data_IF_204725418074
#
_entry.id   IF_204725418074
#
_cell.length_a   1.000
_cell.length_b   1.000
_cell.length_c   1.000
_cell.angle_alpha   90.00
_cell.angle_beta   90.00
_cell.angle_gamma   90.00
#
_symmetry.space_group_name_H-M   'P 1'
#
loop_
_entity.id
_entity.type
_entity.pdbx_description
1 polymer ?
#
# COMPACT_ATOMS: atom_id res chain seq x y z
N UNK A 1 -9.58 2.83 21.16
CA UNK A 1 -8.62 1.62 20.54
C UNK A 1 -9.77 0.93 19.74
N UNK A 2 -10.84 0.37 19.63
CA UNK A 2 -11.53 -0.36 18.20
C UNK A 2 -11.59 0.02 17.11
N UNK A 3 -11.81 1.72 17.11
CA UNK A 3 -11.81 2.55 15.65
C UNK A 3 -10.12 2.31 14.79
N UNK A 4 -9.56 2.40 15.83
CA UNK A 4 -7.79 2.30 14.88
C UNK A 4 -7.64 0.92 14.28
N UNK A 5 -8.04 -0.54 14.25
CA UNK A 5 -7.93 -1.15 14.50
C UNK A 5 -9.05 -2.16 13.24
N UNK A 6 -10.28 -1.06 13.13
CA UNK A 6 -11.64 -1.09 11.94
C UNK A 6 -10.71 -0.46 10.40
N UNK A 7 -10.15 0.77 10.81
CA UNK A 7 -9.31 1.87 9.78
C UNK A 7 -8.02 0.08 9.39
N UNK A 8 -7.28 0.26 10.12
CA UNK A 8 -6.54 -0.58 10.23
C UNK A 8 -6.52 -1.65 8.95
N UNK A 9 -7.90 -2.75 9.32
CA UNK A 9 -8.19 -3.46 8.18
C UNK A 9 -8.99 -2.95 6.80
N UNK A 10 -9.13 -1.52 7.01
CA UNK A 10 -9.56 -0.91 5.78
C UNK A 10 -9.17 -0.18 5.20
N UNK A 11 -7.99 -0.21 4.97
CA UNK A 11 -6.63 0.11 4.53
C UNK A 11 -5.82 -0.85 3.84
N UNK A 12 -5.71 -1.73 4.68
CA UNK A 12 -4.96 -3.14 4.49
C UNK A 12 -5.89 -3.60 3.02
N UNK A 13 -7.26 -3.69 3.25
CA UNK A 13 -7.92 -4.07 2.40
C UNK A 13 -7.71 -3.51 0.96
N UNK A 14 -8.08 -2.09 1.02
CA UNK A 14 -8.17 -1.30 -0.36
C UNK A 14 -6.44 -1.48 -0.82
N UNK A 15 -5.19 -1.22 -0.34
CA UNK A 15 -3.75 -1.41 -0.62
C UNK A 15 -3.75 -2.73 -1.32
N UNK A 16 -4.58 -3.90 -0.86
CA UNK A 16 -4.25 -5.12 -1.35
C UNK A 16 -4.86 -5.33 -2.83
N UNK A 17 -6.16 -4.73 -2.66
CA UNK A 17 -7.13 -4.56 -4.41
C UNK A 17 -6.04 -4.18 -5.54
N UNK A 18 -5.40 -3.23 -4.85
CA UNK A 18 -4.69 -2.41 -6.18
C UNK A 18 -3.05 -3.41 -6.29
N UNK A 19 -2.32 -3.66 -5.74
CA UNK A 19 -1.57 -4.70 -5.86
C UNK A 19 -1.82 -6.11 -6.98
N UNK A 20 -3.11 -6.65 -6.70
CA UNK A 20 -3.55 -7.28 -7.66
C UNK A 20 -4.34 -6.93 -8.69
N UNK A 21 -4.34 -5.28 -9.23
CA UNK A 21 -4.85 -4.40 -10.16
C UNK A 21 -3.14 -4.54 -11.04
N UNK A 22 -2.25 -4.44 -10.56
CA UNK A 22 -0.47 -4.18 -11.05
C UNK A 22 -0.11 -5.52 -11.31
N UNK A 23 -0.62 -6.64 -11.16
CA UNK A 23 -0.40 -8.23 -12.01
C UNK A 23 0.40 -8.88 -11.04
N UNK A 24 0.40 -8.51 -9.43
CA UNK A 24 1.24 -9.43 -8.46
C UNK A 24 0.53 -10.22 -8.28
N UNK A 25 1.04 -11.12 -8.36
CA UNK A 25 0.59 -12.95 -8.34
C UNK A 25 1.17 -13.35 -6.53
N UNK A 26 1.93 -12.37 -6.25
CA UNK A 26 2.78 -12.69 -4.33
C UNK A 26 2.43 -11.77 -4.30
N UNK A 27 2.03 -10.65 -3.05
CA UNK A 27 2.10 -10.01 -2.25
C UNK A 27 1.52 -9.90 -0.69
N UNK A 28 2.69 -9.19 0.05
CA UNK A 28 1.84 -8.97 1.51
C UNK A 28 1.79 -7.35 1.83
N UNK A 29 0.94 -7.32 2.53
CA UNK A 29 0.54 -6.17 3.15
C UNK A 29 0.39 -5.96 4.73
N UNK A 30 1.06 -5.04 5.48
CA UNK A 30 1.14 -4.84 6.80
C UNK A 30 0.72 -3.42 6.62
N UNK A 31 0.05 -2.84 7.78
CA UNK A 31 -0.92 -1.20 8.23
C UNK A 31 -0.30 -1.51 9.76
N UNK A 32 0.03 -0.77 10.17
CA UNK A 32 0.21 0.26 11.61
C UNK A 32 0.44 1.11 11.75
N UNK A 33 -1.03 1.91 12.75
CA UNK A 33 -0.83 2.99 13.47
C UNK A 33 0.61 3.52 13.80
N UNK A 34 1.42 4.70 13.50
CA UNK A 34 1.93 5.37 13.89
C UNK A 34 1.44 6.88 14.65
N UNK A 35 1.11 6.94 15.87
CA UNK A 35 0.52 8.39 16.43
C UNK A 35 -1.00 8.46 15.72
N UNK A 36 -1.36 9.77 14.55
CA UNK A 36 -2.84 10.25 14.08
C UNK A 36 -2.29 9.53 12.56
N UNK A 37 -1.27 8.79 12.32
CA UNK A 37 -0.67 8.42 11.10
C UNK A 37 -0.96 6.60 10.69
N UNK A 38 -0.53 6.13 9.44
CA UNK A 38 -0.48 4.96 8.91
C UNK A 38 1.33 4.84 8.41
N UNK A 39 1.65 3.80 8.66
CA UNK A 39 2.45 2.93 7.96
C UNK A 39 2.33 2.07 7.60
N UNK A 40 2.16 1.81 6.01
CA UNK A 40 2.32 0.69 5.06
C UNK A 40 3.38 -0.04 4.61
N UNK A 41 3.75 -1.25 4.61
CA UNK A 41 4.71 -2.07 4.23
C UNK A 41 3.79 -2.66 3.42
N UNK A 42 4.55 -2.75 1.95
CA UNK A 42 4.16 -3.83 0.87
C UNK A 42 5.34 -4.84 0.65
N UNK A 43 4.65 -6.13 0.27
CA UNK A 43 6.57 -6.56 0.41
C UNK A 43 5.27 -7.26 -1.42
N UNK A 44 6.27 -7.12 -2.47
CA UNK A 44 5.88 -7.45 -3.98
C UNK A 44 7.07 -8.35 -4.05
N UNK A 45 7.18 -9.21 -5.66
CA UNK A 45 8.33 -9.42 -6.22
C UNK A 45 9.04 -8.85 -6.81
N UNK A 46 10.28 -8.95 -6.52
CA UNK A 46 11.33 -8.53 -6.54
C UNK A 46 11.71 -7.82 -8.57
N UNK A 47 10.52 -8.43 -9.21
CA UNK A 47 10.66 -8.21 -10.54
C UNK A 47 9.57 -7.16 -10.66
N UNK A 48 8.54 -6.94 -10.18
CA UNK A 48 7.53 -5.90 -9.95
C UNK A 48 8.07 -4.78 -9.39
N UNK A 49 8.58 -4.82 -8.12
CA UNK A 49 9.50 -3.49 -7.78
C UNK A 49 10.15 -2.82 -8.33
N UNK A 50 11.14 -3.77 -9.43
CA UNK A 50 12.31 -3.24 -10.60
C UNK A 50 10.99 -2.57 -11.33
N UNK A 51 10.49 -3.05 -12.17
CA UNK A 51 9.36 -2.56 -12.81
C UNK A 51 8.83 -1.33 -12.51
N UNK A 52 8.40 -0.91 -11.17
CA UNK A 52 8.00 0.07 -10.85
C UNK A 52 9.23 1.14 -10.74
N UNK A 53 10.42 0.65 -10.27
CA UNK A 53 11.16 1.83 -9.90
C UNK A 53 11.73 2.29 -10.85
N UNK A 54 11.31 1.57 -12.50
CA UNK A 54 11.68 2.30 -13.81
C UNK A 54 10.89 2.48 -14.51
N UNK A 55 9.55 2.53 -14.20
CA UNK A 55 8.45 2.67 -14.77
C UNK A 55 7.82 3.64 -14.27
N UNK A 56 7.61 5.31 -14.80
CA UNK A 56 6.99 6.59 -14.24
C UNK A 56 5.94 6.50 -14.29
N UNK A 57 5.04 5.45 -15.03
CA UNK A 57 3.79 5.50 -14.99
C UNK A 57 2.33 4.20 -13.83
N UNK A 58 4.06 3.79 -13.80
CA UNK A 58 3.75 2.88 -12.43
C UNK A 58 3.58 3.25 -11.40
N UNK A 59 4.67 4.01 -10.86
CA UNK A 59 4.88 4.69 -9.71
C UNK A 59 3.57 5.73 -10.12
N UNK A 60 3.44 6.44 -10.44
CA UNK A 60 1.89 7.40 -10.47
C UNK A 60 0.80 6.36 -10.32
N UNK A 61 0.66 5.32 -10.86
CA UNK A 61 -0.46 4.01 -10.35
C UNK A 61 -0.30 4.07 -8.78
N UNK A 62 1.14 4.00 -8.12
CA UNK A 62 0.76 3.53 -6.82
C UNK A 62 0.75 4.66 -6.34
N UNK A 63 1.28 5.86 -6.52
CA UNK A 63 0.89 7.28 -5.94
C UNK A 63 -0.41 7.01 -5.94
N UNK A 64 -1.36 7.69 -6.79
CA UNK A 64 -2.49 7.69 -6.97
C UNK A 64 -3.38 6.94 -6.20
N UNK A 65 -3.27 5.41 -6.05
CA UNK A 65 -4.11 4.58 -5.51
C UNK A 65 -3.71 4.91 -3.50
N UNK A 66 -2.42 4.99 -3.84
CA UNK A 66 -2.39 5.36 -2.12
C UNK A 66 -2.84 6.59 -1.32
N UNK A 67 -3.09 8.08 -2.31
CA UNK A 67 -3.95 8.85 -2.34
C UNK A 67 -5.16 8.61 -2.35
N UNK A 68 -5.78 8.25 -2.83
CA UNK A 68 -7.15 7.77 -2.85
C UNK A 68 -7.80 6.90 -1.42
N UNK A 69 -6.68 5.78 -1.53
CA UNK A 69 -7.02 5.83 0.63
C UNK A 69 -6.70 6.23 1.17
N UNK A 70 -6.01 7.28 1.41
CA UNK A 70 -5.71 8.62 2.38
C UNK A 70 -6.85 9.53 2.35
N UNK A 71 -7.51 9.59 1.11
CA UNK A 71 -8.44 10.74 0.92
C UNK A 71 -10.01 9.76 1.44
N UNK A 72 -10.08 8.79 1.47
CA UNK A 72 -11.24 8.05 1.57
C UNK A 72 -11.41 7.42 2.76
N UNK A 73 -10.29 7.53 3.79
CA UNK A 73 -9.88 7.44 4.93
C UNK A 73 -9.66 8.25 5.97
N UNK A 74 -9.52 9.39 5.42
CA UNK A 74 -9.17 10.81 5.96
C UNK A 74 -7.82 10.48 7.03
N UNK A 75 -6.88 9.70 6.39
CA UNK A 75 -5.52 8.92 6.99
C UNK A 75 -4.66 9.75 6.00
N UNK A 76 -3.06 9.48 6.46
CA UNK A 76 -1.66 9.79 6.11
C UNK A 76 -1.37 8.39 6.56
N UNK A 77 -0.93 8.02 5.36
CA UNK A 77 -0.09 6.88 4.69
C UNK A 77 1.16 7.00 4.23
N UNK A 78 2.23 6.39 5.48
CA UNK A 78 3.48 6.59 4.56
C UNK A 78 3.86 4.70 4.24
N UNK A 79 3.86 4.70 2.81
CA UNK A 79 4.31 3.53 2.20
C UNK A 79 5.68 3.30 1.90
N UNK A 80 5.89 1.78 2.02
CA UNK A 80 7.13 0.97 1.72
C UNK A 80 7.03 0.23 1.25
N UNK A 81 7.45 0.35 -0.45
CA UNK A 81 7.64 -0.91 -1.28
C UNK A 81 8.90 -2.31 -0.89
N UNK A 82 8.61 -3.30 -0.75
CA UNK A 82 9.77 -4.33 -0.19
C UNK A 82 9.46 -5.42 -1.18
N UNK A 83 10.94 -5.88 -1.65
CA UNK A 83 11.03 -7.30 -2.30
C UNK A 83 10.46 -8.61 -1.03
N UNK A 84 9.78 -9.27 -1.99
CA UNK A 84 9.76 -10.86 -1.51
C UNK A 84 10.98 -11.60 -1.66
N UNK A 85 11.38 -11.69 -1.26
CA UNK A 85 12.79 -13.06 -0.60
C UNK A 85 14.15 -12.42 -1.56
#
# INVERSE_FOLDING_TARGET
MKQAKVLEKRIKSELQDMFEQLGSTRYFVEVNPKGQEFAAKIWIESDILDRIATDQDLIKTVSDAVRYVELEFNATIFEELKPLF
#
